data_IF_425781141396
#
_entry.id   IF_425781141396
#
_cell.length_a   1.000
_cell.length_b   1.000
_cell.length_c   1.000
_cell.angle_alpha   90.00
_cell.angle_beta   90.00
_cell.angle_gamma   90.00
#
_symmetry.space_group_name_H-M   'P 1'
#
loop_
_entity.id
_entity.type
_entity.pdbx_description
1 polymer ?
#
# COMPACT_ATOMS: atom_id res chain seq x y z
N UNK A 1 16.22 -1.78 0.02
CA UNK A 1 14.70 -1.40 0.71
C UNK A 1 13.81 -1.54 -0.94
N UNK A 2 13.80 -1.47 -2.05
CA UNK A 2 12.36 -1.21 -2.61
C UNK A 2 11.60 -3.04 -1.96
N UNK A 3 12.51 -3.81 -2.52
CA UNK A 3 12.28 -5.04 -2.79
C UNK A 3 11.39 -5.70 -1.34
N UNK A 4 12.34 -5.33 0.18
CA UNK A 4 12.04 -5.54 1.19
C UNK A 4 10.68 -4.32 1.71
N UNK A 5 10.62 -3.25 0.97
CA UNK A 5 9.28 -2.34 0.98
C UNK A 5 8.12 -3.30 0.50
N UNK A 6 8.45 -3.70 -0.50
CA UNK A 6 6.74 -4.52 -1.44
C UNK A 6 6.91 -5.53 -0.62
N UNK A 7 7.95 -6.47 -0.21
CA UNK A 7 7.33 -7.95 0.58
C UNK A 7 6.65 -7.48 1.76
N UNK A 8 7.21 -6.25 3.16
CA UNK A 8 6.68 -5.17 3.60
C UNK A 8 4.77 -5.66 3.60
N UNK A 9 4.67 -4.47 2.61
CA UNK A 9 2.99 -4.41 1.69
C UNK A 9 2.17 -5.72 1.91
N UNK A 10 3.12 -6.67 1.13
CA UNK A 10 2.45 -7.68 0.83
C UNK A 10 2.02 -8.38 1.86
N UNK A 11 3.41 -8.43 3.40
CA UNK A 11 2.65 -8.59 4.69
C UNK A 11 1.46 -8.19 5.37
N UNK A 12 1.59 -6.72 5.17
CA UNK A 12 0.42 -6.51 5.73
C UNK A 12 -0.89 -6.15 5.00
N UNK A 13 -0.72 -6.75 3.98
CA UNK A 13 -2.26 -6.94 3.11
C UNK A 13 -2.81 -8.09 3.49
N UNK A 14 -1.89 -9.56 3.76
CA UNK A 14 -2.23 -10.56 4.35
C UNK A 14 -2.71 -10.83 5.50
N UNK A 15 -1.71 -9.85 6.22
CA UNK A 15 -2.20 -9.88 7.60
C UNK A 15 -3.75 -8.95 8.08
N UNK A 16 -3.97 -8.45 6.93
CA UNK A 16 -5.11 -7.22 6.82
C UNK A 16 -6.35 -8.49 6.42
N UNK A 17 -6.02 -9.01 5.70
CA UNK A 17 -7.08 -10.17 5.17
C UNK A 17 -7.22 -11.17 5.51
N UNK A 18 -6.89 -11.93 6.35
CA UNK A 18 -7.05 -12.66 7.39
C UNK A 18 -7.48 -11.84 8.48
N UNK A 19 -7.49 -10.77 8.73
CA UNK A 19 -8.25 -10.03 9.69
C UNK A 19 -9.64 -9.67 9.51
N UNK A 20 -9.73 -9.50 8.34
CA UNK A 20 -11.84 -9.53 7.88
C UNK A 20 -13.17 -10.19 8.76
N UNK A 21 -12.36 -11.51 9.04
CA UNK A 21 -13.20 -12.39 9.76
C UNK A 21 -13.73 -12.44 11.05
N UNK A 22 -12.11 -11.33 11.71
CA UNK A 22 -11.83 -11.34 12.96
C UNK A 22 -12.57 -10.26 13.93
N UNK A 23 -13.22 -9.08 12.60
CA UNK A 23 -13.42 -7.31 13.26
C UNK A 23 -14.93 -7.42 12.53
N UNK A 24 -15.66 -7.10 13.03
CA UNK A 24 -16.98 -6.62 13.24
C UNK A 24 -17.01 -4.97 12.40
N UNK A 25 -17.18 -4.63 11.28
CA UNK A 25 -17.46 -3.04 10.52
C UNK A 25 -19.07 -2.80 10.68
N UNK A 26 -18.91 -1.72 11.55
CA UNK A 26 -20.49 -0.90 11.93
C UNK A 26 -21.29 -0.45 10.45
N UNK A 27 -21.91 -0.33 10.21
CA UNK A 27 -22.85 -0.03 8.84
C UNK A 27 -22.24 1.56 8.59
N UNK A 28 -22.06 2.60 8.86
CA UNK A 28 -21.17 3.72 8.70
C UNK A 28 -20.03 3.81 8.16
N UNK A 29 -19.03 2.58 8.53
CA UNK A 29 -17.68 2.46 7.93
C UNK A 29 -17.77 1.29 7.06
N UNK A 30 -18.78 0.97 6.54
CA UNK A 30 -18.34 -0.03 5.20
C UNK A 30 -18.02 0.29 3.87
N UNK A 31 -18.50 1.23 3.56
CA UNK A 31 -17.87 2.53 2.57
C UNK A 31 -15.99 2.23 2.44
N UNK A 32 -16.05 2.78 3.82
CA UNK A 32 -14.37 3.12 4.28
C UNK A 32 -13.83 1.93 4.11
N UNK A 33 -14.35 0.76 4.83
CA UNK A 33 -13.85 -0.75 4.77
C UNK A 33 -13.32 -1.08 3.61
N UNK A 34 -14.10 -1.37 2.31
CA UNK A 34 -14.36 -1.22 1.11
C UNK A 34 -13.33 -0.76 0.26
N UNK A 35 -13.16 1.17 0.48
CA UNK A 35 -12.17 1.69 0.40
C UNK A 35 -10.71 1.46 0.97
N UNK A 36 -10.51 1.49 2.05
CA UNK A 36 -9.31 0.66 2.26
C UNK A 36 -8.78 -0.77 1.38
N UNK A 37 -9.53 -1.38 1.42
CA UNK A 37 -9.10 -3.00 0.71
C UNK A 37 -8.59 -2.46 -0.86
N UNK A 38 -9.80 -1.63 -1.50
CA UNK A 38 -9.23 -1.24 -2.63
C UNK A 38 -7.86 -0.77 -2.82
N UNK A 39 -8.06 0.62 -1.81
CA UNK A 39 -6.53 1.03 -2.04
C UNK A 39 -5.20 0.50 -1.66
N UNK A 40 -5.89 -0.62 -0.55
CA UNK A 40 -4.55 -1.64 -0.30
C UNK A 40 -3.81 -2.64 -1.24
N UNK A 41 -5.18 -3.10 -1.98
CA UNK A 41 -4.48 -3.59 -3.25
C UNK A 41 -3.78 -2.89 -4.09
N UNK A 42 -4.54 -1.33 -4.77
CA UNK A 42 -3.45 -0.43 -5.19
C UNK A 42 -2.20 -0.43 -5.05
N UNK A 43 -1.96 -0.38 -3.34
CA UNK A 43 -0.43 -0.06 -2.96
C UNK A 43 0.31 -1.08 -3.28
N UNK A 44 -0.26 -2.41 -3.24
CA UNK A 44 0.46 -3.61 -3.05
C UNK A 44 1.33 -3.72 -4.72
N UNK A 45 -0.13 -3.74 -5.22
CA UNK A 45 0.42 -4.04 -7.21
C UNK A 45 1.55 -2.80 -7.27
N UNK A 46 1.17 -1.68 -6.94
CA UNK A 46 2.20 -0.39 -7.13
C UNK A 46 3.36 -0.68 -6.59
N UNK A 47 3.82 -0.98 -5.17
CA UNK A 47 4.91 -1.05 -4.75
C UNK A 47 5.89 -2.43 -4.87
N UNK A 48 4.92 -3.65 -5.68
CA UNK A 48 5.47 -4.89 -6.04
C UNK A 48 5.83 -4.73 -7.49
N UNK A 49 5.08 -3.88 -8.05
CA UNK A 49 5.63 -3.21 -10.17
C UNK A 49 6.55 -2.21 -9.75
N UNK A 50 6.78 -1.19 -9.20
CA UNK A 50 7.99 -0.59 -8.58
C UNK A 50 9.15 -1.05 -7.98
N UNK A 51 9.07 -2.09 -7.50
CA UNK A 51 10.14 -2.79 -6.89
C UNK A 51 10.78 -3.89 -8.17
N UNK A 52 9.76 -4.42 -9.13
CA UNK A 52 10.15 -4.96 -10.09
C UNK A 52 10.90 -4.12 -11.39
N UNK A 53 10.21 -2.95 -11.07
CA UNK A 53 10.82 -2.05 -12.50
C UNK A 53 11.92 -1.46 -12.11
N UNK A 54 12.31 -1.42 -10.56
CA UNK A 54 13.68 -1.28 -10.02
C UNK A 54 14.69 -1.71 -9.87
N UNK A 55 14.42 -3.53 -9.81
CA UNK A 55 15.14 -4.51 -10.42
C UNK A 55 15.50 -4.39 -11.69
N UNK A 56 14.72 -4.09 -12.29
CA UNK A 56 14.68 -3.86 -13.94
C UNK A 56 15.78 -3.19 -14.41
N UNK A 57 15.42 -1.62 -14.09
CA UNK A 57 16.96 -0.89 -14.40
C UNK A 57 17.78 -0.92 -13.90
N UNK A 58 17.85 -1.52 -12.47
CA UNK A 58 19.20 -2.22 -12.48
C UNK A 58 19.72 -2.82 -13.11
N UNK A 59 19.67 -3.80 -12.95
CA UNK A 59 20.20 -4.91 -14.01
C UNK A 59 20.53 -4.69 -15.54
N UNK A 60 19.58 -3.68 -15.89
CA UNK A 60 19.94 -3.05 -17.54
C UNK A 60 21.06 -2.07 -17.56
N UNK A 61 21.32 -1.44 -16.24
CA UNK A 61 22.10 -0.24 -15.59
C UNK A 61 21.66 1.01 -16.57
N UNK A 62 20.10 1.24 -16.54
CA UNK A 62 19.62 2.52 -16.89
C UNK A 62 19.72 3.70 -15.58
N UNK A 63 20.17 3.78 -14.68
CA UNK A 63 19.93 4.11 -13.17
C UNK A 63 21.43 5.50 -13.63
N UNK A 64 22.12 5.31 -14.43
CA UNK A 64 22.53 6.51 -14.66
C UNK A 64 22.13 7.26 -15.57
N UNK A 65 21.15 7.50 -16.50
CA UNK A 65 20.49 8.31 -17.22
C UNK A 65 19.52 8.91 -16.43
N UNK A 66 19.63 10.61 -16.34
CA UNK A 66 19.10 11.68 -15.14
C UNK A 66 17.43 11.74 -15.51
N UNK A 67 17.07 11.43 -16.57
CA UNK A 67 15.44 11.37 -16.60
C UNK A 67 14.63 10.13 -16.38
N UNK A 68 15.75 8.59 -16.45
CA UNK A 68 15.06 7.75 -15.73
C UNK A 68 14.96 7.93 -14.15
N UNK A 69 16.25 9.13 -13.48
CA UNK A 69 15.95 9.07 -12.08
C UNK A 69 14.54 10.08 -11.96
N UNK A 70 14.21 11.38 -12.37
CA UNK A 70 13.44 11.86 -12.53
C UNK A 70 12.28 10.78 -12.80
N UNK A 71 12.02 10.04 -13.64
CA UNK A 71 10.58 8.91 -13.56
C UNK A 71 10.32 8.57 -12.45
N UNK A 72 11.63 7.47 -11.79
CA UNK A 72 11.40 6.94 -10.42
C UNK A 72 11.11 7.77 -9.06
N UNK A 73 11.39 9.02 -9.10
CA UNK A 73 11.22 9.82 -8.44
C UNK A 73 9.65 10.34 -7.92
N UNK A 74 9.97 10.75 -8.92
CA UNK A 74 8.19 10.90 -9.64
C UNK A 74 6.85 9.59 -9.34
N UNK A 75 7.58 8.62 -10.03
CA UNK A 75 7.36 6.90 -9.16
C UNK A 75 7.00 6.89 -7.80
N UNK A 76 7.99 7.10 -7.28
CA UNK A 76 8.37 6.90 -5.85
C UNK A 76 7.26 7.59 -4.41
N UNK A 77 7.22 8.91 -5.42
CA UNK A 77 5.97 9.87 -4.93
C UNK A 77 5.07 9.63 -4.75
N UNK A 78 4.49 8.89 -6.27
CA UNK A 78 3.81 8.55 -6.14
C UNK A 78 3.15 7.21 -5.26
N UNK A 79 4.11 6.47 -4.95
CA UNK A 79 3.77 5.25 -4.00
C UNK A 79 3.68 6.03 -2.64
N UNK A 80 4.17 7.00 -2.14
CA UNK A 80 3.96 7.34 -1.12
C UNK A 80 2.35 8.21 -1.13
N UNK A 81 1.91 8.91 -1.60
CA UNK A 81 0.54 9.00 -1.96
C UNK A 81 -0.25 7.65 -1.54
N UNK A 82 0.04 6.58 -2.30
CA UNK A 82 -0.92 5.45 -2.50
C UNK A 82 -0.59 5.16 -0.58
N UNK A 83 0.54 4.55 -0.08
CA UNK A 83 0.42 4.54 0.62
C UNK A 83 -0.61 5.27 2.07
N UNK A 84 -0.52 6.96 1.93
CA UNK A 84 -1.00 7.45 2.91
C UNK A 84 -2.35 7.73 2.82
N UNK A 85 -2.88 7.26 1.52
CA UNK A 85 -4.10 7.46 1.47
C UNK A 85 -4.76 5.48 1.80
N UNK A 86 -4.31 4.66 1.64
CA UNK A 86 -4.48 3.05 2.52
C UNK A 86 -4.32 3.44 3.99
N UNK A 87 -3.51 4.33 4.80
CA UNK A 87 -3.01 4.36 5.37
C UNK A 87 -4.45 5.49 6.42
N UNK A 88 -4.69 6.39 5.99
CA UNK A 88 -6.04 7.21 6.33
C UNK A 88 -6.96 6.82 6.21
N UNK A 89 -7.43 5.84 5.17
CA UNK A 89 -8.98 5.11 5.53
C UNK A 89 -8.70 3.94 6.58
N UNK A 90 -7.69 3.17 6.61
CA UNK A 90 -7.34 2.30 7.74
C UNK A 90 -7.42 2.97 9.07
N UNK A 91 -6.70 3.95 9.24
CA UNK A 91 -6.96 4.89 10.65
C UNK A 91 -8.11 5.44 10.72
N UNK A 92 -9.34 5.46 10.22
CA UNK A 92 -10.61 5.96 10.14
C UNK A 92 -11.51 5.06 10.34
N UNK A 93 -11.15 3.89 9.61
CA UNK A 93 -11.73 2.37 10.39
C UNK A 93 -11.56 2.45 11.93
N UNK A 94 -9.70 2.50 12.48
CA UNK A 94 -10.26 2.36 14.04
C UNK A 94 -10.54 3.59 14.88
N UNK A 95 -9.89 4.81 14.40
CA UNK A 95 -10.05 6.08 15.44
C UNK A 95 -11.63 6.23 15.32
N UNK A 96 -12.41 6.51 13.71
CA UNK A 96 -13.63 7.06 13.97
C UNK A 96 -14.71 5.98 13.80
N UNK A 97 -14.67 4.61 13.61
CA UNK A 97 -15.31 3.26 13.57
C UNK A 97 -15.45 2.58 14.54
N UNK A 98 -14.10 2.52 15.27
CA UNK A 98 -14.23 1.58 16.40
C UNK A 98 -13.97 0.08 15.41
N UNK A 99 -13.55 0.19 14.61
CA UNK A 99 -13.10 -1.27 13.83
C UNK A 99 -11.90 -2.03 14.62
N UNK A 100 -11.97 -3.39 15.02
CA UNK A 100 -10.78 -3.85 15.72
C UNK A 100 -10.26 -3.03 17.26
N UNK A 101 -11.01 -2.37 17.79
CA UNK A 101 -10.95 -2.14 19.39
C UNK A 101 -11.68 -2.97 20.56
N UNK A 102 -12.46 -3.41 20.21
CA UNK A 102 -13.46 -4.65 20.66
C UNK A 102 -13.00 -5.98 21.03
N UNK A 103 -12.68 -6.36 21.99
CA UNK A 103 -12.60 -7.91 21.79
C UNK A 103 -13.66 -8.65 21.77
#
# INVERSE_FOLDING_TARGET
MYVIGAISALAAFLSGSQAIDLVSVPMQGEVTASKHSDWAHYTLYYLGGYALLRLFIFWQRLDKKKWVLILLFILGATGMVLVAKTADLGGKLVYKYGVGTTK
#
